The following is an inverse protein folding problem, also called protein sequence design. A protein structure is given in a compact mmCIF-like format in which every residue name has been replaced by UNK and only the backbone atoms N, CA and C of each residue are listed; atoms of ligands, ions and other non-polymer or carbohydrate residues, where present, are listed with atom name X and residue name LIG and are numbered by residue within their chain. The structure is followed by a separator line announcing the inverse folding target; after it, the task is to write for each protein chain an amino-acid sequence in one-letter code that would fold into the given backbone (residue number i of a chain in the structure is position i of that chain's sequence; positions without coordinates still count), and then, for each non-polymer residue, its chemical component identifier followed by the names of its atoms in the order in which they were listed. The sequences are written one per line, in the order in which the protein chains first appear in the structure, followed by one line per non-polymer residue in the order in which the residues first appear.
data_IF_920549747788
#
_entry.id   IF_920549747788
#
_cell.length_a   1.000
_cell.length_b   1.000
_cell.length_c   1.000
_cell.angle_alpha   90.00
_cell.angle_beta   90.00
_cell.angle_gamma   90.00
#
_symmetry.space_group_name_H-M   'P 1'
#
loop_
_entity.id
_entity.type
_entity.pdbx_description
1 polymer ?
#
# COMPACT_ATOMS: atom_id res chain seq x y z
N UNK A 1 8.76 -47.24 53.19
CA UNK A 1 9.62 -48.49 51.84
C UNK A 1 10.95 -47.31 50.92
N UNK A 2 11.92 -47.29 51.77
CA UNK A 2 13.07 -46.46 51.22
C UNK A 2 14.05 -47.38 50.43
N UNK A 3 13.75 -47.10 48.87
CA UNK A 3 14.71 -47.11 47.85
C UNK A 3 15.88 -46.59 47.69
N UNK A 4 16.97 -47.04 48.19
CA UNK A 4 18.10 -46.08 47.91
C UNK A 4 18.41 -46.76 46.61
N UNK A 5 18.50 -46.11 45.38
CA UNK A 5 19.33 -46.34 44.37
C UNK A 5 20.66 -46.17 44.17
N UNK A 6 21.08 -46.94 44.20
CA UNK A 6 22.54 -47.05 43.69
C UNK A 6 23.34 -46.07 43.04
N UNK A 7 24.46 -46.03 43.29
CA UNK A 7 25.72 -44.26 42.99
C UNK A 7 25.71 -44.46 41.08
N UNK A 8 25.76 -45.45 40.42
CA UNK A 8 25.67 -45.39 38.89
C UNK A 8 23.95 -44.91 38.11
N UNK A 9 23.11 -45.54 38.83
CA UNK A 9 21.91 -45.22 38.37
C UNK A 9 21.53 -43.69 38.37
N UNK A 10 22.13 -42.87 39.55
CA UNK A 10 21.93 -41.54 39.87
C UNK A 10 22.92 -40.60 38.77
N UNK A 11 23.77 -40.95 38.16
CA UNK A 11 24.43 -40.40 36.89
C UNK A 11 24.30 -40.79 35.82
N UNK A 12 23.70 -41.97 35.44
CA UNK A 12 22.57 -42.17 33.91
C UNK A 12 21.43 -40.75 34.39
N UNK A 13 20.76 -41.12 35.21
CA UNK A 13 19.45 -40.43 35.47
C UNK A 13 19.50 -38.07 35.06
N UNK A 14 20.88 -38.35 35.82
CA UNK A 14 21.67 -36.62 35.48
C UNK A 14 21.83 -36.58 34.07
N UNK A 15 22.63 -37.39 33.43
CA UNK A 15 23.26 -37.60 31.81
C UNK A 15 21.86 -37.47 31.03
N UNK A 16 20.65 -37.70 30.98
CA UNK A 16 19.19 -37.93 30.76
C UNK A 16 18.88 -36.81 30.50
N UNK A 17 19.06 -35.94 31.74
CA UNK A 17 18.53 -34.85 32.21
C UNK A 17 18.58 -33.55 31.28
N UNK A 18 20.16 -33.69 31.16
CA UNK A 18 20.61 -32.80 30.55
C UNK A 18 21.25 -32.94 28.87
N UNK A 19 20.91 -33.93 28.41
CA UNK A 19 20.16 -34.01 27.27
C UNK A 19 18.86 -33.66 26.66
N UNK A 20 17.95 -33.50 27.31
CA UNK A 20 16.72 -33.15 27.40
C UNK A 20 16.73 -31.69 27.51
N UNK A 21 17.27 -30.87 27.74
CA UNK A 21 17.33 -29.42 27.75
C UNK A 21 17.62 -28.69 26.83
N UNK A 22 18.34 -29.46 25.83
CA UNK A 22 18.67 -29.21 24.33
C UNK A 22 18.07 -28.73 23.21
N UNK A 23 16.86 -29.70 23.18
CA UNK A 23 16.10 -29.52 22.49
C UNK A 23 14.73 -28.35 22.36
N UNK A 24 15.15 -27.25 22.36
CA UNK A 24 14.27 -26.30 22.57
C UNK A 24 14.95 -25.08 22.33
N UNK A 25 15.99 -24.73 21.48
CA UNK A 25 16.19 -23.80 20.73
C UNK A 25 15.66 -23.49 20.13
N UNK A 26 14.23 -22.53 20.33
CA UNK A 26 13.13 -21.55 19.58
C UNK A 26 13.98 -21.02 18.30
N UNK A 27 14.13 -21.65 17.28
CA UNK A 27 15.03 -20.96 16.21
C UNK A 27 14.48 -19.52 15.92
N UNK A 28 15.37 -18.46 16.29
CA UNK A 28 15.00 -17.00 15.88
C UNK A 28 14.67 -16.36 15.01
N UNK A 29 13.85 -15.40 14.58
CA UNK A 29 13.28 -15.49 13.09
C UNK A 29 14.74 -15.56 11.85
N UNK A 30 14.74 -16.59 11.26
CA UNK A 30 15.95 -16.10 10.78
C UNK A 30 16.06 -14.88 9.99
N UNK A 31 17.61 -14.36 10.19
CA UNK A 31 17.39 -13.19 9.76
C UNK A 31 18.61 -13.29 8.39
N UNK A 32 17.92 -13.15 7.23
CA UNK A 32 17.94 -13.23 6.27
C UNK A 32 19.26 -12.99 5.69
N UNK A 33 19.74 -13.86 4.99
CA UNK A 33 20.97 -13.30 4.49
C UNK A 33 21.11 -11.99 3.98
N UNK A 34 22.17 -11.59 3.53
CA UNK A 34 22.39 -10.04 2.54
C UNK A 34 21.93 -10.79 1.16
N UNK A 35 21.28 -10.04 0.51
CA UNK A 35 21.01 -10.21 -1.01
C UNK A 35 22.26 -10.07 -1.78
N UNK A 36 23.06 -11.39 -2.94
CA UNK A 36 23.80 -10.75 -4.27
C UNK A 36 23.69 -9.47 -4.61
N UNK A 37 24.67 -8.72 -4.59
CA UNK A 37 24.44 -7.34 -4.69
C UNK A 37 24.18 -6.98 -5.93
N UNK A 38 24.39 -7.63 -7.46
CA UNK A 38 24.11 -7.55 -8.22
C UNK A 38 22.41 -7.74 -8.79
N UNK A 39 22.01 -8.97 -8.05
CA UNK A 39 20.34 -8.85 -8.16
C UNK A 39 19.56 -8.03 -7.42
N UNK A 40 19.87 -7.89 -6.25
CA UNK A 40 19.80 -6.41 -5.77
C UNK A 40 19.01 -5.02 -6.00
N UNK A 41 20.70 -4.85 -6.88
CA UNK A 41 20.80 -3.52 -7.78
C UNK A 41 19.98 -3.73 -9.20
N UNK A 42 19.96 -4.74 -9.51
CA UNK A 42 18.82 -4.78 -10.58
C UNK A 42 17.36 -5.30 -10.91
N UNK A 43 17.17 -5.66 -9.40
CA UNK A 43 15.30 -5.49 -9.12
C UNK A 43 15.00 -4.04 -8.68
N UNK A 44 16.01 -3.01 -7.97
CA UNK A 44 16.12 -2.10 -7.80
C UNK A 44 15.50 -0.99 -8.54
N UNK A 45 16.85 -1.45 -9.61
CA UNK A 45 16.55 -0.27 -11.02
C UNK A 45 15.54 -0.98 -12.13
N UNK A 46 14.86 -1.98 -11.95
CA UNK A 46 13.76 -2.23 -12.62
C UNK A 46 12.49 -1.37 -11.78
N UNK A 47 12.52 -1.79 -10.65
CA UNK A 47 11.68 -1.00 -9.69
C UNK A 47 11.44 0.36 -10.36
N UNK A 48 12.22 1.43 -10.70
CA UNK A 48 12.12 2.52 -10.66
C UNK A 48 12.04 3.19 -12.52
N UNK A 49 12.05 2.02 -13.26
CA UNK A 49 11.47 2.21 -15.03
C UNK A 49 10.07 2.51 -15.45
N UNK A 50 10.11 3.77 -14.93
CA UNK A 50 8.21 3.85 -16.12
C UNK A 50 8.00 5.32 -16.49
N UNK A 51 7.23 5.14 -17.75
CA UNK A 51 6.59 6.57 -18.48
C UNK A 51 5.29 7.04 -18.00
N UNK A 52 5.11 7.80 -18.14
CA UNK A 52 4.28 8.51 -17.80
C UNK A 52 3.49 8.92 -18.83
N UNK A 53 2.03 8.41 -19.40
CA UNK A 53 0.88 8.86 -20.42
C UNK A 53 -0.20 9.37 -19.49
N UNK A 54 -1.26 9.99 -20.44
CA UNK A 54 -2.59 9.64 -20.27
C UNK A 54 -3.51 8.71 -20.04
N UNK A 55 -4.36 8.66 -18.99
CA UNK A 55 -4.67 7.24 -18.46
C UNK A 55 -6.27 7.52 -17.43
N UNK A 56 -6.96 6.60 -17.70
CA UNK A 56 -8.56 6.36 -16.91
C UNK A 56 -8.60 5.00 -16.51
N UNK A 57 -8.68 4.61 -15.30
CA UNK A 57 -8.31 3.47 -14.88
C UNK A 57 -10.25 3.44 -13.74
N UNK A 58 -10.69 2.07 -13.79
CA UNK A 58 -11.81 1.92 -12.88
C UNK A 58 -11.35 1.25 -11.76
N UNK A 59 -12.12 0.75 -10.58
CA UNK A 59 -11.80 -0.11 -9.59
C UNK A 59 -12.94 -0.51 -8.82
N UNK A 60 -12.89 -1.35 -8.22
CA UNK A 60 -13.62 -1.51 -7.10
C UNK A 60 -12.81 -1.37 -5.87
N UNK A 61 -13.17 -0.87 -4.81
CA UNK A 61 -12.59 -1.24 -3.53
C UNK A 61 -14.09 -1.28 -2.49
N UNK A 62 -13.49 -1.88 -1.79
CA UNK A 62 -14.10 -3.05 -0.17
C UNK A 62 -13.38 -2.17 0.47
N UNK A 63 -13.56 -1.50 1.64
CA UNK A 63 -13.07 -1.32 2.79
C UNK A 63 -13.92 -1.25 4.12
N UNK A 64 -13.32 -1.48 5.36
CA UNK A 64 -13.87 -1.25 6.45
C UNK A 64 -13.19 -2.62 7.60
N UNK A 65 -14.07 -2.18 9.06
CA UNK A 65 -13.38 -3.61 9.75
C UNK A 65 -14.14 -4.93 9.63
N UNK A 66 -14.05 -5.81 10.31
CA UNK A 66 -15.01 -6.79 10.48
C UNK A 66 -16.25 -6.88 10.74
N UNK A 67 -17.54 -7.14 10.14
CA UNK A 67 -18.97 -6.82 10.17
C UNK A 67 -19.36 -5.44 10.19
N UNK A 68 -18.29 -4.41 9.43
CA UNK A 68 -18.81 -3.13 8.81
C UNK A 68 -18.46 -2.75 7.54
N UNK A 69 -18.06 -3.99 6.70
CA UNK A 69 -17.44 -3.47 4.83
C UNK A 69 -18.19 -2.99 4.23
N UNK A 70 -17.73 -1.77 3.45
CA UNK A 70 -18.59 -0.78 2.60
C UNK A 70 -17.61 -1.37 1.01
N UNK A 71 -18.40 -0.88 0.06
CA UNK A 71 -17.70 -0.67 -1.36
C UNK A 71 -18.46 0.05 -2.21
N UNK A 72 -17.36 0.32 -3.12
CA UNK A 72 -17.82 1.46 -3.80
C UNK A 72 -16.84 1.17 -5.29
N UNK A 73 -17.35 1.73 -5.80
CA UNK A 73 -16.67 1.59 -7.33
C UNK A 73 -15.75 3.30 -7.78
N UNK A 74 -15.06 2.99 -8.31
CA UNK A 74 -13.86 3.80 -8.77
C UNK A 74 -13.81 4.35 -9.99
N UNK A 75 -13.41 5.80 -10.40
CA UNK A 75 -12.98 5.79 -11.65
C UNK A 75 -12.24 7.14 -11.54
N UNK A 76 -11.29 6.90 -11.95
CA UNK A 76 -10.06 7.68 -11.92
C UNK A 76 -9.90 8.21 -13.17
N UNK A 77 -8.77 9.14 -13.61
CA UNK A 77 -8.00 9.86 -14.54
C UNK A 77 -7.21 11.11 -14.49
N UNK A 78 -6.55 11.04 -15.03
CA UNK A 78 -5.43 12.20 -15.31
C UNK A 78 -4.51 11.92 -16.69
N UNK A 79 -3.97 13.36 -17.23
CA UNK A 79 -2.97 13.97 -18.12
C UNK A 79 -1.68 13.68 -17.94
N UNK A 80 -1.41 12.26 -16.49
CA UNK A 80 -0.06 12.15 -16.21
C UNK A 80 -0.11 12.30 -14.73
N UNK A 81 0.78 13.15 -14.08
CA UNK A 81 0.70 12.76 -12.64
C UNK A 81 -0.32 13.93 -11.90
N UNK A 82 -0.27 15.09 -12.44
CA UNK A 82 -1.34 16.20 -12.03
C UNK A 82 -1.84 17.00 -12.96
N UNK A 83 -2.92 17.26 -13.20
CA UNK A 83 -4.18 17.31 -12.11
C UNK A 83 -5.00 15.77 -12.42
N UNK A 84 -5.28 15.25 -10.84
CA UNK A 84 -6.10 14.02 -10.86
C UNK A 84 -7.35 14.07 -10.24
N UNK A 85 -8.12 13.34 -11.66
CA UNK A 85 -9.44 13.03 -10.88
C UNK A 85 -10.16 12.28 -10.21
N UNK A 86 -10.60 11.82 -9.49
CA UNK A 86 -11.52 10.58 -8.74
C UNK A 86 -12.97 11.07 -8.46
N UNK A 87 -13.87 9.51 -8.94
CA UNK A 87 -15.34 9.73 -9.41
C UNK A 87 -15.51 8.63 -8.26
N UNK A 88 -16.13 8.44 -7.01
CA UNK A 88 -16.46 7.52 -6.32
C UNK A 88 -17.71 7.19 -6.15
N UNK A 89 -18.21 5.66 -6.38
CA UNK A 89 -19.71 5.61 -6.45
C UNK A 89 -19.77 4.42 -5.82
N UNK A 90 -21.40 4.52 -5.21
CA UNK A 90 -22.05 3.25 -4.33
C UNK A 90 -22.86 2.95 -5.00
N UNK A 91 -23.36 1.45 -4.69
CA UNK A 91 -24.37 0.82 -5.27
C UNK A 91 -24.23 0.28 -7.07
N UNK A 92 -25.73 0.98 -7.65
CA UNK A 92 -26.03 1.29 -8.77
C UNK A 92 -25.68 2.34 -9.23
N UNK A 93 -24.36 3.12 -9.17
CA UNK A 93 -23.81 4.34 -9.42
C UNK A 93 -24.23 5.33 -9.30
N UNK A 94 -24.73 5.06 -7.75
CA UNK A 94 -24.75 6.61 -6.72
C UNK A 94 -23.29 7.10 -6.77
N UNK A 95 -23.13 8.66 -6.86
CA UNK A 95 -22.49 9.24 -6.87
C UNK A 95 -22.53 9.48 -5.17
N UNK A 96 -21.21 9.28 -4.72
CA UNK A 96 -20.71 9.21 -2.83
C UNK A 96 -19.67 10.50 -3.01
N UNK A 97 -18.72 11.25 -3.86
CA UNK A 97 -17.56 11.75 -3.78
C UNK A 97 -16.90 11.93 -4.86
N UNK A 98 -16.93 13.59 -5.25
CA UNK A 98 -16.15 13.46 -6.48
C UNK A 98 -14.59 14.27 -6.04
N UNK A 99 -13.29 13.69 -6.22
CA UNK A 99 -12.15 14.44 -5.74
C UNK A 99 -11.51 14.43 -6.63
N UNK A 100 -10.92 16.19 -6.92
CA UNK A 100 -9.31 16.58 -7.63
C UNK A 100 -8.30 16.79 -6.36
N UNK A 101 -7.44 16.38 -7.43
CA UNK A 101 -6.24 17.13 -6.56
C UNK A 101 -5.02 17.87 -7.83
N UNK A 102 -4.79 18.98 -7.46
CA UNK A 102 -3.84 19.28 -8.73
C UNK A 102 -2.56 19.79 -7.54
N UNK A 103 -1.68 20.72 -8.62
CA UNK A 103 -0.34 21.14 -7.93
C UNK A 103 -0.74 21.64 -6.49
N UNK A 104 -1.54 22.68 -6.47
CA UNK A 104 -1.55 23.31 -5.43
C UNK A 104 -2.88 23.50 -4.11
N UNK A 105 -4.11 22.34 -4.68
CA UNK A 105 -5.16 22.26 -4.25
C UNK A 105 -5.55 20.20 -3.91
N UNK A 106 -6.34 20.31 -2.84
CA UNK A 106 -6.86 19.16 -2.57
C UNK A 106 -8.55 19.24 -2.43
N UNK A 107 -9.38 19.07 -3.44
CA UNK A 107 -10.74 19.39 -3.04
C UNK A 107 -11.51 17.87 -2.91
N UNK A 108 -12.32 17.70 -2.16
CA UNK A 108 -13.45 16.08 -1.85
C UNK A 108 -14.69 16.62 -1.89
N UNK A 109 -15.36 16.37 -3.26
CA UNK A 109 -17.12 16.86 -2.50
C UNK A 109 -17.64 15.84 -2.37
N UNK A 110 -18.87 15.86 -1.58
CA UNK A 110 -19.97 14.87 -1.20
C UNK A 110 -21.41 15.48 -1.54
N UNK A 111 -21.55 14.51 -2.95
CA UNK A 111 -22.87 15.58 -3.05
C UNK A 111 -24.26 15.40 -2.45
N UNK A 112 -24.08 14.15 -1.82
CA UNK A 112 -25.50 13.87 -0.49
C UNK A 112 -25.62 15.01 0.64
N UNK A 113 -24.20 15.81 1.18
CA UNK A 113 -24.44 16.55 2.01
C UNK A 113 -24.25 17.93 1.59
N UNK A 114 -23.96 18.16 0.05
CA UNK A 114 -23.64 19.15 -0.62
C UNK A 114 -22.52 20.46 0.04
N UNK A 115 -21.50 19.20 0.40
CA UNK A 115 -19.89 19.75 1.32
C UNK A 115 -19.08 19.28 0.54
N UNK A 116 -18.07 20.63 0.66
CA UNK A 116 -16.76 20.02 -0.14
C UNK A 116 -15.52 20.32 1.15
N UNK A 117 -14.81 19.97 1.04
CA UNK A 117 -13.40 19.39 2.24
C UNK A 117 -12.30 20.24 0.84
N UNK A 118 -11.77 21.29 1.37
CA UNK A 118 -10.56 21.80 0.59
C UNK A 118 -9.41 21.99 1.53
N UNK A 119 -8.50 21.58 1.18
CA UNK A 119 -7.09 21.99 1.11
C UNK A 119 -6.32 22.84 0.15
N UNK A 120 -5.75 24.17 0.53
CA UNK A 120 -4.94 24.91 -0.36
C UNK A 120 -3.23 24.56 -0.14
N UNK A 121 -2.52 24.55 -0.82
CA UNK A 121 -0.85 24.10 -0.61
C UNK A 121 -0.10 22.74 -1.28
N UNK A 122 0.85 22.65 -1.85
CA UNK A 122 1.00 21.22 -1.97
C UNK A 122 1.46 20.09 -1.49
N UNK A 123 0.81 20.10 -0.18
CA UNK A 123 1.21 19.11 1.03
C UNK A 123 -0.29 18.37 0.35
N UNK A 124 0.50 16.84 0.79
CA UNK A 124 -0.33 16.13 0.15
C UNK A 124 -1.58 15.12 1.11
N UNK A 125 -2.72 15.40 1.06
CA UNK A 125 -3.43 14.97 1.85
C UNK A 125 -3.95 13.46 1.96
N UNK A 126 -4.11 12.53 2.90
CA UNK A 126 -4.37 11.63 3.10
C UNK A 126 -5.62 11.10 2.74
N UNK A 127 -6.29 10.11 1.95
CA UNK A 127 -7.31 9.60 1.82
C UNK A 127 -7.95 9.25 2.67
N UNK A 128 -9.05 9.06 3.33
CA UNK A 128 -9.81 9.00 4.61
C UNK A 128 -11.18 7.67 3.96
N UNK A 129 -11.19 6.10 3.91
CA UNK A 129 -12.44 5.74 4.00
C UNK A 129 -12.74 4.68 4.82
N UNK A 130 -13.52 5.88 5.63
CA UNK A 130 -13.91 5.62 7.30
C UNK A 130 -12.66 5.31 8.45
N UNK A 131 -11.48 5.39 8.15
CA UNK A 131 -10.29 5.81 8.84
C UNK A 131 -9.38 6.52 7.82
N UNK A 132 -8.14 7.46 8.07
CA UNK A 132 -7.27 7.72 7.48
C UNK A 132 -6.02 6.54 6.91
N UNK A 133 -6.34 6.41 5.62
CA UNK A 133 -5.11 5.59 5.40
C UNK A 133 -3.81 6.39 4.78
N UNK A 134 -2.52 5.42 4.50
CA UNK A 134 -1.46 6.26 4.80
C UNK A 134 -1.07 6.59 3.36
N UNK A 135 -1.85 6.95 2.33
CA UNK A 135 -2.34 7.23 1.03
C UNK A 135 -2.83 8.28 0.80
N UNK A 136 -2.13 9.64 -0.18
CA UNK A 136 -3.24 10.30 -0.78
C UNK A 136 -3.77 9.76 -2.11
N UNK A 137 -4.02 10.87 -2.69
CA UNK A 137 -4.76 10.39 -4.09
C UNK A 137 -3.53 10.30 -5.18
N UNK A 138 -2.67 10.95 -5.21
CA UNK A 138 -1.73 10.86 -5.78
C UNK A 138 -0.71 9.56 -5.70
N UNK A 139 -0.90 8.57 -4.59
CA UNK A 139 -0.04 7.53 -4.55
C UNK A 139 -1.28 6.71 -4.66
N UNK A 140 -2.37 6.75 -4.65
CA UNK A 140 -3.61 5.80 -4.77
C UNK A 140 -3.70 5.83 -6.50
N UNK A 141 -3.35 6.61 -6.99
CA UNK A 141 -3.36 6.94 -8.36
C UNK A 141 -2.22 6.06 -9.26
N UNK A 142 -1.04 6.43 -8.34
CA UNK A 142 0.24 5.53 -9.12
C UNK A 142 0.24 4.20 -8.59
N UNK A 143 -0.17 3.61 -7.49
CA UNK A 143 -0.28 2.11 -6.84
C UNK A 143 -1.27 1.57 -8.39
N UNK A 144 -2.05 2.13 -8.31
CA UNK A 144 -3.32 1.49 -9.76
C UNK A 144 -2.25 1.35 -10.74
N UNK A 145 -1.56 2.67 -11.21
CA UNK A 145 -0.53 2.25 -12.28
C UNK A 145 0.45 1.46 -12.70
N UNK A 146 0.42 1.02 -11.45
CA UNK A 146 2.01 0.50 -10.96
C UNK A 146 3.29 1.05 -10.94
N UNK A 147 2.87 2.42 -10.82
CA UNK A 147 4.38 3.60 -10.51
C UNK A 147 4.72 3.38 -9.07
N UNK A 148 5.45 2.64 -9.12
CA UNK A 148 5.16 2.27 -7.47
C UNK A 148 6.66 3.04 -6.73
N UNK A 149 7.57 3.62 -7.43
CA UNK A 149 8.01 4.22 -7.29
C UNK A 149 8.30 5.62 -6.90
N UNK A 150 6.79 6.70 -6.95
CA UNK A 150 6.20 7.69 -6.57
C UNK A 150 5.67 7.86 -5.54
N UNK A 151 5.02 6.38 -5.46
CA UNK A 151 5.01 6.11 -3.78
C UNK A 151 5.61 5.84 -3.01
N UNK A 152 6.62 4.75 -3.00
CA UNK A 152 7.66 4.70 -2.11
C UNK A 152 9.01 5.32 -2.14
N UNK A 153 9.07 6.10 -3.46
CA UNK A 153 10.49 6.99 -3.23
C UNK A 153 11.54 5.93 -3.84
N UNK A 154 12.87 6.56 -4.31
CA UNK A 154 13.85 5.99 -4.33
C UNK A 154 14.61 6.04 -2.84
N UNK A 155 14.46 5.39 -1.98
CA UNK A 155 15.10 5.53 -0.58
C UNK A 155 16.29 5.93 -0.63
N UNK A 156 17.37 6.48 -0.01
CA UNK A 156 18.81 6.31 0.41
C UNK A 156 18.56 4.90 1.28
N UNK A 157 19.92 4.68 1.45
CA UNK A 157 20.26 3.91 2.67
C UNK A 157 19.52 2.27 2.31
N UNK A 158 19.29 1.96 1.28
CA UNK A 158 18.86 0.42 1.42
C UNK A 158 19.64 -0.63 2.27
N UNK A 159 19.17 -1.43 2.81
CA UNK A 159 19.67 -2.88 3.29
C UNK A 159 19.04 -3.88 2.51
N UNK A 160 19.61 -4.22 1.39
CA UNK A 160 18.74 -5.34 0.51
C UNK A 160 18.89 -6.74 1.49
N UNK A 161 17.79 -7.58 1.75
CA UNK A 161 18.20 -8.62 2.24
C UNK A 161 17.20 -9.68 1.31
N UNK A 162 17.96 -11.13 1.26
CA UNK A 162 17.48 -11.97 0.34
C UNK A 162 15.81 -12.71 1.23
N UNK A 163 15.01 -13.07 0.85
CA UNK A 163 13.97 -13.65 1.70
C UNK A 163 14.11 -15.15 1.07
N UNK A 164 13.40 -16.55 2.35
CA UNK A 164 13.34 -17.51 1.80
C UNK A 164 12.60 -17.41 0.14
N UNK A 165 11.50 -17.18 0.42
CA UNK A 165 11.02 -17.13 -1.48
C UNK A 165 11.29 -16.61 -2.33
N UNK A 166 12.61 -16.06 -2.18
CA UNK A 166 13.47 -15.52 -3.18
C UNK A 166 13.50 -14.13 -3.52
N UNK A 167 12.49 -13.57 -2.86
CA UNK A 167 11.97 -11.77 -3.41
C UNK A 167 12.93 -11.47 -2.33
N UNK A 168 13.30 -9.64 -2.25
CA UNK A 168 14.24 -9.72 -1.55
C UNK A 168 13.56 -8.19 -1.05
N UNK A 169 13.76 -8.31 0.33
CA UNK A 169 13.34 -7.05 1.40
C UNK A 169 14.09 -5.68 1.46
N UNK A 170 13.95 -4.56 1.26
CA UNK A 170 14.63 -3.21 1.33
C UNK A 170 14.02 -2.13 2.48
N UNK A 171 14.97 -1.83 3.05
CA UNK A 171 14.27 -0.68 4.37
C UNK A 171 14.21 0.45 3.62
N UNK A 172 13.28 1.23 3.74
CA UNK A 172 12.72 2.34 3.01
C UNK A 172 13.02 3.59 4.03
N UNK A 173 13.72 4.30 4.08
CA UNK A 173 14.41 5.35 5.15
C UNK A 173 14.45 6.75 4.80
N UNK A 174 13.08 7.75 5.22
CA UNK A 174 13.76 8.94 4.89
C UNK A 174 12.05 9.63 3.80
N UNK A 175 11.50 8.89 3.10
CA UNK A 175 10.58 8.55 2.54
C UNK A 175 9.13 9.25 3.23
N UNK A 176 8.24 9.46 2.27
CA UNK A 176 6.66 9.35 2.83
C UNK A 176 5.81 8.55 3.39
N UNK A 177 6.72 7.32 3.36
CA UNK A 177 5.82 5.92 3.54
C UNK A 177 7.20 5.28 3.85
N UNK A 178 7.78 5.61 5.40
CA UNK A 178 9.29 4.46 5.59
C UNK A 178 8.26 3.09 6.19
N UNK A 179 9.38 2.32 5.95
CA UNK A 179 8.73 0.79 6.27
C UNK A 179 10.19 -0.05 5.46
N UNK A 180 9.54 -1.09 5.14
CA UNK A 180 9.78 -2.55 4.16
C UNK A 180 8.97 -2.43 3.00
N UNK A 181 10.17 -2.85 2.13
CA UNK A 181 9.61 -3.00 0.07
C UNK A 181 10.21 -4.47 0.01
N UNK A 182 9.39 -5.66 -0.26
CA UNK A 182 9.32 -6.47 -0.62
C UNK A 182 9.42 -6.52 -2.33
N UNK A 183 10.34 -6.84 -3.04
CA UNK A 183 10.41 -7.02 -4.53
C UNK A 183 10.86 -8.13 -4.84
N UNK A 184 10.09 -8.62 -5.67
CA UNK A 184 10.73 -9.86 -6.64
C UNK A 184 11.48 -9.75 -7.85
N UNK A 185 12.60 -10.50 -7.81
CA UNK A 185 14.05 -10.08 -8.57
C UNK A 185 13.77 -9.68 -9.82
N UNK A 186 12.33 -9.20 -10.21
CA UNK A 186 12.39 -8.31 -11.72
C UNK A 186 12.08 -7.14 -11.20
N UNK A 187 11.73 -6.82 -9.88
CA UNK A 187 11.16 -5.04 -9.34
C UNK A 187 10.40 -5.35 -9.58
N UNK A 188 9.09 -5.90 -9.27
CA UNK A 188 7.66 -5.36 -8.96
C UNK A 188 7.47 -5.97 -7.34
N UNK A 189 6.89 -4.74 -6.81
CA UNK A 189 6.71 -5.16 -5.26
C UNK A 189 5.71 -5.94 -4.95
N UNK A 190 5.67 -6.61 -4.28
CA UNK A 190 4.83 -7.71 -4.06
C UNK A 190 4.15 -7.08 -2.45
N UNK A 191 5.38 -6.62 -1.70
CA UNK A 191 4.74 -6.18 0.01
C UNK A 191 5.27 -5.21 0.33
N UNK A 192 4.81 -4.01 0.90
CA UNK A 192 4.86 -3.26 2.08
C UNK A 192 3.97 -2.85 3.58
N UNK A 193 5.42 -2.76 4.06
CA UNK A 193 4.81 -3.02 5.54
C UNK A 193 5.83 -1.64 6.19
N UNK A 194 4.45 -0.73 6.50
CA UNK A 194 5.17 0.10 7.42
C UNK A 194 5.26 0.22 8.75
N UNK A 195 6.20 0.83 9.51
CA UNK A 195 6.37 1.03 10.76
C UNK A 195 5.17 0.97 11.94
N UNK A 196 4.15 1.75 11.24
CA UNK A 196 2.66 1.93 12.14
C UNK A 196 1.87 0.45 12.13
N UNK A 197 2.39 -0.34 11.45
CA UNK A 197 1.64 -1.52 10.98
C UNK A 197 0.69 -2.17 9.96
N UNK A 198 0.43 -0.92 9.26
CA UNK A 198 0.30 -0.97 7.94
C UNK A 198 0.77 -1.65 7.04
N UNK A 199 0.01 -3.01 6.40
CA UNK A 199 0.95 -4.02 5.78
C UNK A 199 -0.20 -3.32 4.33
N UNK A 200 0.47 -3.92 3.09
CA UNK A 200 -0.26 -3.83 1.83
C UNK A 200 0.58 -5.12 0.77
N UNK A 201 -0.28 -6.04 0.53
CA UNK A 201 0.03 -6.81 -0.50
C UNK A 201 -0.71 -6.58 -2.00
N UNK A 202 0.44 -7.08 -2.97
CA UNK A 202 -0.06 -6.31 -4.75
C UNK A 202 -0.01 -7.67 -4.86
N UNK A 203 -0.93 -7.80 -6.07
CA UNK A 203 -0.86 -9.41 -6.67
C UNK A 203 -1.14 -8.85 -8.55
N UNK A 204 -0.76 -9.37 -9.19
CA UNK A 204 -0.32 -9.08 -10.70
C UNK A 204 -1.19 -9.77 -11.63
N UNK A 205 -1.29 -9.45 -12.18
CA UNK A 205 -2.04 -9.99 -13.59
C UNK A 205 -1.33 -10.93 -13.99
N UNK A 206 -1.82 -11.79 -15.26
CA UNK A 206 -0.47 -12.76 -16.24
C UNK A 206 0.08 -12.30 -17.62
N UNK A 207 -0.14 -10.71 -17.32
CA UNK A 207 -0.31 -9.57 -18.59
C UNK A 207 1.87 -9.96 -18.81
N UNK A 208 2.00 -9.16 -19.86
CA UNK A 208 3.13 -9.13 -20.14
C UNK A 208 3.44 -7.57 -20.87
N UNK A 209 4.00 -6.68 -19.74
CA UNK A 209 4.11 -6.48 -18.71
C UNK A 209 3.11 -6.64 -17.56
N UNK A 210 3.24 -7.65 -16.07
CA UNK A 210 2.48 -7.88 -15.68
C UNK A 210 1.73 -6.44 -14.95
N UNK A 211 0.50 -6.45 -14.52
CA UNK A 211 0.41 -5.19 -14.14
C UNK A 211 -0.58 -5.52 -12.75
N UNK A 212 -0.29 -4.63 -11.97
CA UNK A 212 -0.58 -4.07 -10.83
C UNK A 212 -2.38 -4.83 -10.51
N UNK A 213 -2.87 -5.85 -9.90
CA UNK A 213 -4.74 -5.85 -10.40
C UNK A 213 -5.52 -5.63 -9.07
N UNK A 214 -5.04 -6.19 -7.83
CA UNK A 214 -5.17 -6.29 -6.67
C UNK A 214 -4.13 -5.91 -5.68
N UNK A 215 -5.06 -4.69 -4.78
CA UNK A 215 -4.17 -4.46 -3.30
C UNK A 215 -5.13 -4.54 -2.35
N UNK A 216 -4.22 -5.83 -1.06
CA UNK A 216 -5.17 -5.72 0.29
C UNK A 216 -3.95 -5.29 1.13
N UNK A 217 -4.75 -3.78 1.40
CA UNK A 217 -4.42 -3.17 2.84
C UNK A 217 -5.19 -3.79 4.13
N UNK A 218 -4.19 -4.06 4.89
CA UNK A 218 -4.66 -4.38 6.20
C UNK A 218 -3.93 -3.41 7.77
N UNK A 219 -4.56 -3.53 8.49
CA UNK A 219 -3.73 -2.93 9.96
C UNK A 219 -4.38 -3.77 11.15
N UNK A 220 -3.50 -3.85 11.72
CA UNK A 220 -3.82 -4.76 13.21
C UNK A 220 -4.54 -4.60 13.81
N UNK A 221 -5.47 -3.47 14.24
CA UNK A 221 -6.75 -3.48 14.55
C UNK A 221 -7.88 -3.65 14.40
N UNK A 222 -7.94 -4.63 12.88
CA UNK A 222 -8.80 -4.98 12.15
C UNK A 222 -9.25 -4.59 11.00
N UNK A 223 -9.00 -3.16 10.80
CA UNK A 223 -9.41 -2.88 9.06
C UNK A 223 -8.55 -2.89 8.31
N UNK A 224 -9.44 -3.26 6.76
CA UNK A 224 -8.81 -3.66 5.84
C UNK A 224 -9.75 -3.02 4.29
N UNK A 225 -9.05 -2.82 3.37
CA UNK A 225 -9.26 -2.00 2.36
C UNK A 225 -8.70 -3.15 0.93
N UNK A 226 -9.51 -3.34 0.54
CA UNK A 226 -9.58 -4.21 -0.81
C UNK A 226 -9.77 -3.40 -2.34
N UNK A 227 -9.02 -2.86 -2.73
CA UNK A 227 -8.60 -2.63 -3.83
C UNK A 227 -8.56 -3.66 -5.74
N UNK A 228 -9.60 -3.33 -6.20
CA UNK A 228 -9.26 -4.50 -7.65
C UNK A 228 -9.16 -3.11 -8.62
N UNK A 229 -8.28 -3.24 -9.47
CA UNK A 229 -8.19 -2.37 -10.51
C UNK A 229 -9.26 -3.69 -12.07
N UNK A 230 -10.06 -2.69 -12.41
CA UNK A 230 -10.70 -3.77 -13.37
C UNK A 230 -10.35 -3.12 -14.86
N UNK A 231 -10.52 -2.21 -14.90
CA UNK A 231 -9.85 -1.70 -16.16
C UNK A 231 -8.72 -0.71 -16.50
N UNK A 232 -8.66 -0.86 -17.67
CA UNK A 232 -7.16 0.12 -17.66
C UNK A 232 -6.88 0.96 -19.00
N UNK A 233 -7.63 1.84 -19.14
CA UNK A 233 -7.91 2.51 -20.81
C UNK A 233 -6.24 3.75 -21.09
N UNK A 234 -6.39 3.22 -21.93
CA UNK A 234 -5.12 4.51 -22.37
C UNK A 234 -5.39 5.67 -23.49
N UNK A 235 -6.39 7.04 -23.40
CA UNK A 235 -6.99 7.81 -24.32
C UNK A 235 -6.38 7.96 -25.63
N UNK A 236 -7.12 8.15 -26.43
CA UNK A 236 -5.95 8.72 -27.56
C UNK A 236 -5.59 10.24 -27.86
N UNK A 237 -6.39 11.04 -26.63
CA UNK A 237 -5.91 12.22 -26.31
C UNK A 237 -5.84 12.63 -25.48
N UNK A 238 -4.79 13.21 -24.47
CA UNK A 238 -5.48 14.27 -23.52
C UNK A 238 -6.47 14.67 -23.14
N UNK A 239 -6.84 14.47 -22.23
CA UNK A 239 -8.44 15.06 -21.15
C UNK A 239 -8.13 16.82 -21.42
N UNK A 240 -9.49 16.98 -21.97
CA UNK A 240 -9.27 18.74 -21.70
C UNK A 240 -9.15 18.86 -20.15
N UNK A 241 -9.16 20.03 -19.91
CA UNK A 241 -9.10 20.99 -18.55
C UNK A 241 -10.54 20.82 -17.83
N UNK A 242 -11.58 21.04 -18.48
CA UNK A 242 -12.93 21.02 -18.23
C UNK A 242 -13.14 19.39 -17.57
N UNK A 243 -12.62 18.35 -18.62
CA UNK A 243 -12.64 17.17 -17.88
C UNK A 243 -12.06 16.97 -16.74
N UNK A 244 -11.58 17.42 -16.65
CA UNK A 244 -10.23 17.21 -15.31
C UNK A 244 -10.81 18.20 -13.99
N UNK A 245 -11.32 19.30 -14.02
CA UNK A 245 -12.09 20.35 -13.12
C UNK A 245 -13.14 19.39 -12.32
N UNK A 246 -12.87 20.11 -11.46
CA UNK A 246 -13.99 20.07 -10.21
C UNK A 246 -14.69 21.28 -9.79
N UNK A 247 -15.71 21.29 -10.34
CA UNK A 247 -16.62 22.26 -10.38
C UNK A 247 -17.69 22.50 -9.12
N UNK A 248 -17.79 23.02 -8.40
CA UNK A 248 -18.75 22.74 -7.20
C UNK A 248 -20.18 23.62 -7.56
N UNK A 249 -21.13 22.90 -7.09
CA UNK A 249 -22.27 23.33 -6.89
C UNK A 249 -22.25 24.62 -6.51
N UNK A 250 -23.63 25.75 -6.97
CA UNK A 250 -23.81 26.73 -6.07
C UNK A 250 -24.49 26.69 -4.60
N UNK A 251 -23.81 26.83 -3.87
CA UNK A 251 -24.68 26.75 -2.28
C UNK A 251 -23.74 25.77 -1.68
N UNK A 252 -22.57 25.16 -2.24
CA UNK A 252 -21.62 23.96 -1.52
C UNK A 252 -21.46 25.19 -0.57
N UNK A 253 -21.29 23.71 0.66
CA UNK A 253 -20.69 24.23 2.06
C UNK A 253 -19.24 23.80 1.74
N UNK A 254 -18.07 24.95 1.80
CA UNK A 254 -16.81 24.51 1.78
C UNK A 254 -16.43 24.73 3.35
N UNK A 255 -15.41 23.73 4.07
CA UNK A 255 -15.09 23.77 4.79
C UNK A 255 -13.38 23.23 4.51
N UNK A 256 -12.33 24.03 5.26
CA UNK A 256 -11.11 23.67 5.06
C UNK A 256 -10.59 22.56 5.80
N UNK A 257 -9.69 21.41 5.13
CA UNK A 257 -9.09 20.14 6.08
C UNK A 257 -8.45 20.90 7.55
N UNK A 258 -9.45 20.44 8.75
CA UNK A 258 -8.47 20.38 10.07
C UNK A 258 -7.24 20.34 9.98
N UNK A 259 -6.27 21.18 10.31
CA UNK A 259 -4.76 21.13 11.25
C UNK A 259 -4.85 19.13 11.69
N UNK A 260 -4.23 18.48 11.54
CA UNK A 260 -4.18 17.63 13.35
C UNK A 260 -5.41 16.70 12.56
N UNK A 261 -6.22 16.73 11.95
CA UNK A 261 -7.25 15.77 11.70
C UNK A 261 -7.04 14.92 10.71
N UNK A 262 -6.40 14.14 10.77
CA UNK A 262 -6.77 12.66 10.27
C UNK A 262 -5.63 11.36 10.46
#
# INVERSE_FOLDING_TARGET
MNIRLSGPFRLILAALLVLSLQACATRGPEIGTSAPSDASNAAWQAYQSYASDPYRLSGSLRYGSQGDTRRVETLLWSNGYLPIRLDVMAGIGALVARIQETQDSFTAYAPNENKAIVHKGPQRVQLNFGRPVPFSLRDFSSLMRGRFHEVFGAAEGLNPRALPNGDIAFTLSGGILPGMLELRPDGLPVRWSAEKGWVMDITYDDGNPPLPYKFKLTHPDGYSAILLVKDRQKPNAAFRDDQLALDLPAGTIIEPIKKGGY
#
